data_IF_383455222437
#
_entry.id   IF_383455222437
#
_cell.length_a   1.000
_cell.length_b   1.000
_cell.length_c   1.000
_cell.angle_alpha   90.00
_cell.angle_beta   90.00
_cell.angle_gamma   90.00
#
_symmetry.space_group_name_H-M   'P 1'
#
loop_
_entity.id
_entity.type
_entity.pdbx_description
1 polymer ?
#
# COMPACT_ATOMS: atom_id res chain seq x y z
N UNK A 1 7.69 -4.03 -0.49
CA UNK A 1 7.79 -5.21 -1.12
C UNK A 1 7.03 -5.51 -2.49
N UNK A 2 6.05 -6.43 -2.22
CA UNK A 2 4.79 -6.16 -3.40
C UNK A 2 3.82 -5.30 -2.79
N UNK A 3 3.07 -4.60 -3.70
CA UNK A 3 3.51 -4.38 -5.12
C UNK A 3 4.02 -3.95 -5.85
N UNK A 4 4.99 -2.51 -4.70
CA UNK A 4 6.00 -1.70 -5.69
C UNK A 4 7.29 -2.04 -5.90
N UNK A 5 7.63 -3.60 -6.01
CA UNK A 5 8.73 -3.79 -7.16
C UNK A 5 8.14 -4.04 -8.40
N UNK A 6 7.02 -4.60 -8.52
CA UNK A 6 6.26 -4.83 -9.52
C UNK A 6 6.34 -3.55 -10.41
N UNK A 7 5.89 -2.33 -9.92
CA UNK A 7 5.90 -1.58 -10.35
C UNK A 7 6.56 -0.64 -10.73
N UNK A 8 7.67 -0.65 -9.69
CA UNK A 8 9.04 0.17 -10.22
C UNK A 8 9.80 -1.41 -11.66
N UNK A 9 9.17 -2.35 -11.77
CA UNK A 9 9.83 -3.11 -12.74
C UNK A 9 8.65 -2.71 -14.38
N UNK A 10 7.32 -2.79 -14.00
CA UNK A 10 6.57 -2.34 -15.34
C UNK A 10 6.32 -0.72 -15.68
N UNK A 11 6.84 -0.13 -15.12
CA UNK A 11 7.11 1.50 -15.05
C UNK A 11 8.09 2.11 -14.37
N UNK A 12 8.80 1.81 -15.42
CA UNK A 12 10.30 2.37 -14.43
C UNK A 12 10.41 4.45 -15.08
N UNK A 13 9.08 4.77 -15.34
CA UNK A 13 9.05 6.04 -15.47
C UNK A 13 8.85 6.84 -14.14
N UNK A 14 8.65 6.14 -13.08
CA UNK A 14 7.72 6.10 -11.70
C UNK A 14 9.55 5.92 -10.68
N UNK A 15 9.44 7.28 -10.14
CA UNK A 15 10.21 7.30 -8.82
C UNK A 15 9.40 6.23 -7.67
N UNK A 16 10.14 5.01 -7.32
CA UNK A 16 9.86 3.88 -6.46
C UNK A 16 10.32 3.62 -5.02
N UNK A 17 9.64 3.81 -3.92
CA UNK A 17 10.33 3.13 -3.08
C UNK A 17 9.65 2.07 -2.13
N UNK A 18 10.11 1.42 -1.47
CA UNK A 18 9.64 0.17 -0.71
C UNK A 18 9.84 0.40 0.57
N UNK A 19 8.98 0.00 1.80
CA UNK A 19 9.43 -0.19 2.73
C UNK A 19 8.86 -1.58 3.74
N UNK A 20 9.49 -1.94 4.55
CA UNK A 20 9.23 -2.80 5.44
C UNK A 20 9.88 -2.89 6.45
N UNK A 21 9.43 -2.65 7.67
CA UNK A 21 9.99 -2.33 8.97
C UNK A 21 10.49 -4.04 9.81
N UNK A 22 10.31 -5.11 8.95
CA UNK A 22 10.97 -6.46 9.31
C UNK A 22 12.48 -6.21 8.77
N UNK A 23 13.44 -5.98 9.70
CA UNK A 23 14.66 -6.04 9.33
C UNK A 23 15.24 -7.25 7.85
N UNK A 24 14.56 -8.15 8.21
CA UNK A 24 15.32 -9.36 7.45
C UNK A 24 14.47 -9.16 6.23
N UNK A 25 13.47 -8.83 6.29
CA UNK A 25 12.36 -8.84 4.76
C UNK A 25 13.16 -7.75 3.55
N UNK A 26 13.89 -5.86 4.38
CA UNK A 26 14.02 -5.00 3.60
C UNK A 26 15.67 -5.48 3.48
N UNK A 27 16.26 -6.69 3.89
CA UNK A 27 17.24 -7.05 3.71
C UNK A 27 17.38 -7.56 2.42
N UNK A 28 16.29 -8.91 2.54
CA UNK A 28 16.12 -9.79 1.33
C UNK A 28 15.46 -8.90 -0.09
N UNK A 29 14.79 -7.91 0.28
CA UNK A 29 14.69 -6.44 -0.96
C UNK A 29 15.04 -5.98 -1.09
N UNK A 30 16.40 -5.44 -0.65
CA UNK A 30 17.52 -4.96 -0.95
C UNK A 30 18.30 -5.72 -1.66
N UNK A 31 18.20 -7.01 -1.79
CA UNK A 31 19.07 -7.86 -2.48
C UNK A 31 18.32 -7.77 -3.49
N UNK A 32 17.23 -8.11 -4.05
CA UNK A 32 16.59 -8.21 -5.18
C UNK A 32 16.77 -7.12 -5.75
N UNK A 33 16.64 -6.13 -5.47
CA UNK A 33 16.48 -4.81 -6.03
C UNK A 33 17.70 -4.52 -6.39
N UNK A 34 19.11 -5.07 -5.48
CA UNK A 34 20.44 -4.91 -6.32
C UNK A 34 20.94 -5.73 -7.31
N UNK A 35 19.91 -7.27 -6.92
CA UNK A 35 20.44 -8.16 -7.87
C UNK A 35 19.85 -8.01 -9.49
N UNK A 36 18.63 -7.11 -9.83
CA UNK A 36 17.85 -7.04 -10.72
C UNK A 36 18.22 -5.66 -11.26
N UNK A 37 19.31 -4.74 -10.52
CA UNK A 37 19.56 -3.26 -11.48
C UNK A 37 18.32 -2.47 -11.12
N UNK A 38 17.44 -2.34 -10.10
CA UNK A 38 16.21 -2.06 -9.87
C UNK A 38 16.63 -0.22 -9.52
N UNK A 39 16.09 0.92 -9.61
CA UNK A 39 16.73 2.29 -9.42
C UNK A 39 15.40 2.50 -8.11
N UNK A 40 15.34 1.33 -7.37
CA UNK A 40 14.49 1.28 -6.03
C UNK A 40 15.32 1.78 -4.88
N UNK A 41 14.68 3.06 -3.92
CA UNK A 41 15.08 3.17 -3.15
C UNK A 41 14.39 1.94 -1.69
N UNK A 42 15.09 1.30 -1.24
CA UNK A 42 14.48 0.15 0.15
C UNK A 42 14.35 0.61 1.46
N UNK A 43 13.17 1.23 2.27
CA UNK A 43 13.17 1.69 3.77
C UNK A 43 13.05 0.55 4.98
N UNK A 44 13.69 0.59 4.88
CA UNK A 44 13.98 -0.40 6.16
C UNK A 44 13.12 -0.07 7.81
N UNK A 45 11.94 0.66 8.16
CA UNK A 45 11.46 1.42 8.33
C UNK A 45 9.82 1.48 9.29
N UNK A 46 9.25 1.64 9.94
CA UNK A 46 7.83 1.42 9.87
C UNK A 46 7.33 2.92 8.95
N UNK A 47 6.36 2.78 8.36
CA UNK A 47 5.64 3.48 7.52
C UNK A 47 5.42 4.63 7.83
N UNK A 48 4.65 4.67 9.65
CA UNK A 48 4.50 6.17 10.16
C UNK A 48 5.31 6.70 10.00
N UNK A 49 6.88 6.39 10.24
CA UNK A 49 8.33 6.91 10.19
C UNK A 49 8.51 7.42 8.96
N UNK A 50 8.24 7.07 7.93
CA UNK A 50 8.47 7.29 6.50
C UNK A 50 7.40 8.05 6.00
N UNK A 51 6.62 8.29 6.55
CA UNK A 51 5.39 9.29 6.17
C UNK A 51 5.28 10.69 6.53
N UNK A 52 6.35 10.80 7.59
CA UNK A 52 6.64 12.05 8.58
C UNK A 52 7.78 12.79 7.93
N UNK A 53 8.73 11.95 7.06
CA UNK A 53 9.71 12.81 6.35
C UNK A 53 9.97 13.06 4.93
N UNK A 54 9.06 12.02 4.23
CA UNK A 54 9.27 11.94 3.20
C UNK A 54 7.76 11.62 2.95
N UNK A 55 7.41 12.26 1.25
CA UNK A 55 6.03 12.59 0.45
C UNK A 55 6.06 12.14 -0.76
N UNK A 56 5.02 11.63 -0.99
CA UNK A 56 4.95 10.41 -1.49
C UNK A 56 3.56 11.12 -2.63
N UNK A 57 2.93 10.93 -3.90
CA UNK A 57 1.83 11.14 -4.50
C UNK A 57 1.00 10.37 -4.94
N UNK A 58 1.59 8.75 -4.44
CA UNK A 58 0.64 7.53 -4.29
C UNK A 58 0.95 6.97 -3.47
N UNK A 59 0.60 6.06 -2.20
CA UNK A 59 0.96 4.74 -1.73
C UNK A 59 -0.01 3.44 -2.10
N UNK A 60 0.73 3.00 -2.33
CA UNK A 60 0.15 0.98 -2.39
C UNK A 60 0.40 0.27 -1.33
N UNK A 61 -0.67 -0.34 -0.91
CA UNK A 61 0.01 -2.17 -0.28
C UNK A 61 -0.98 -3.03 -0.86
N UNK A 62 -0.17 -4.08 -0.09
CA UNK A 62 -1.64 -5.59 0.26
C UNK A 62 -0.93 -6.54 1.47
N UNK A 63 -1.37 -6.86 1.47
CA UNK A 63 -1.72 -8.02 2.92
C UNK A 63 -0.95 -7.39 4.16
N UNK A 64 -1.04 -5.83 4.35
CA UNK A 64 -0.65 -5.34 5.45
C UNK A 64 -1.48 -5.28 6.62
N UNK A 65 -2.76 -5.03 6.68
CA UNK A 65 -4.37 -4.87 7.85
C UNK A 65 -4.81 -4.39 7.33
N UNK A 66 -6.09 -4.99 8.24
CA UNK A 66 -7.24 -4.19 8.30
C UNK A 66 -7.46 -2.35 7.52
N UNK A 67 -8.64 -2.41 6.75
CA UNK A 67 -8.90 -0.70 6.56
C UNK A 67 -8.79 0.10 7.56
N UNK A 68 -9.46 -0.58 8.85
CA UNK A 68 -9.45 0.57 9.86
C UNK A 68 -8.15 0.90 10.34
N UNK A 69 -7.26 -0.15 10.45
CA UNK A 69 -6.00 0.44 11.52
C UNK A 69 -5.25 1.26 10.11
N UNK A 70 -5.20 0.52 8.75
CA UNK A 70 -4.41 1.37 8.11
C UNK A 70 -4.74 3.03 7.57
N UNK A 71 -6.09 3.56 7.76
CA UNK A 71 -6.03 4.53 7.57
C UNK A 71 -5.80 5.56 8.00
N UNK A 72 -5.34 5.05 9.94
CA UNK A 72 -4.67 6.72 10.33
C UNK A 72 -3.35 6.69 9.71
N UNK A 73 -2.63 5.81 9.36
CA UNK A 73 -1.50 5.94 9.09
C UNK A 73 -0.62 6.65 8.04
N UNK A 74 -2.03 6.88 7.33
CA UNK A 74 -1.57 7.56 6.27
C UNK A 74 -2.43 9.28 6.08
N UNK A 75 -2.79 9.69 7.53
CA UNK A 75 -2.73 10.73 7.63
C UNK A 75 -1.68 12.18 6.71
N UNK A 76 -0.65 11.99 7.17
CA UNK A 76 0.40 13.29 6.05
C UNK A 76 0.01 13.00 4.91
N UNK A 77 -0.21 11.91 4.19
CA UNK A 77 -0.92 11.93 2.73
C UNK A 77 -1.76 12.57 2.83
N UNK A 78 -2.74 12.69 3.03
CA UNK A 78 -3.90 13.58 3.29
C UNK A 78 -4.17 14.47 3.05
N UNK A 79 -3.52 15.41 3.86
CA UNK A 79 -2.94 16.66 3.82
C UNK A 79 -2.24 17.13 2.63
N UNK A 80 -1.30 16.11 1.71
CA UNK A 80 -0.61 16.57 0.90
C UNK A 80 -1.73 16.61 -0.47
N UNK A 81 -2.69 15.72 -0.05
CA UNK A 81 -3.58 15.45 -0.97
C UNK A 81 -2.95 14.37 -2.29
N UNK A 82 -2.31 13.44 -1.40
CA UNK A 82 -1.83 12.06 -1.79
C UNK A 82 -2.99 10.90 -1.95
N UNK A 83 -2.76 10.35 -2.98
CA UNK A 83 -3.52 9.11 -3.08
C UNK A 83 -3.06 7.32 -2.16
N UNK A 84 -3.76 6.90 -2.41
CA UNK A 84 -3.33 5.38 -1.47
C UNK A 84 -4.23 4.20 -2.23
N UNK A 85 -3.50 3.36 -2.57
CA UNK A 85 -4.41 2.46 -3.42
C UNK A 85 -3.95 0.82 -2.55
N UNK A 86 -5.06 0.64 -1.74
CA UNK A 86 -5.30 -0.58 -1.17
C UNK A 86 -5.44 -1.87 -1.86
N UNK A 87 -4.74 -2.86 -2.25
CA UNK A 87 -5.29 -4.57 -2.80
C UNK A 87 -5.90 -5.26 -1.31
N UNK A 88 -6.69 -5.38 -1.20
CA UNK A 88 -7.75 -5.92 -0.55
C UNK A 88 -8.19 -8.02 -0.97
N UNK A 89 -8.97 -8.41 -0.38
CA UNK A 89 -8.92 -9.90 -0.22
C UNK A 89 -10.89 -9.68 0.16
N UNK A 90 -11.54 -10.58 0.15
CA UNK A 90 -12.97 -11.03 -0.42
C UNK A 90 -13.70 -10.11 1.04
N UNK A 91 -13.00 -10.07 2.00
CA UNK A 91 -13.27 -9.40 3.28
C UNK A 91 -13.73 -8.20 3.19
N UNK A 92 -13.16 -7.23 2.18
CA UNK A 92 -12.51 -5.87 2.49
C UNK A 92 -14.32 -4.86 2.57
N UNK A 93 -15.12 -5.63 2.41
CA UNK A 93 -16.72 -5.00 2.72
C UNK A 93 -16.85 -4.73 4.29
N UNK A 94 -16.53 -6.43 4.88
CA UNK A 94 -16.43 -5.86 6.14
C UNK A 94 -15.35 -5.21 7.02
N UNK A 95 -14.06 -5.63 6.37
CA UNK A 95 -13.42 -3.90 6.85
C UNK A 95 -13.86 -2.70 6.53
N UNK A 96 -14.19 -2.67 5.74
CA UNK A 96 -14.46 -0.82 5.29
C UNK A 96 -15.97 -0.91 5.99
N UNK A 97 -16.81 -1.91 6.89
CA UNK A 97 -17.50 -0.98 7.29
C UNK A 97 -17.32 -1.23 8.71
N UNK A 98 -15.95 -1.40 9.17
CA UNK A 98 -15.49 -1.94 10.45
C UNK A 98 -14.96 -0.16 10.83
N UNK A 99 -14.43 0.54 9.51
CA UNK A 99 -13.51 1.50 9.41
C UNK A 99 -15.00 2.36 9.26
N UNK A 100 -15.94 2.63 8.78
CA UNK A 100 -16.83 3.74 9.10
C UNK A 100 -17.80 3.50 9.98
N UNK A 101 -17.48 2.76 11.12
CA UNK A 101 -18.26 2.33 12.24
C UNK A 101 -17.18 2.78 13.31
N UNK A 102 -15.88 2.60 13.33
CA UNK A 102 -14.63 3.62 13.91
C UNK A 102 -14.69 4.89 13.45
N UNK A 103 -14.84 5.53 12.53
CA UNK A 103 -14.75 7.12 11.86
C UNK A 103 -13.89 6.97 11.52
N UNK A 104 -13.00 5.79 11.45
CA UNK A 104 -11.30 5.91 10.57
C UNK A 104 -11.35 6.63 8.98
N UNK A 105 -12.90 5.73 8.53
CA UNK A 105 -12.97 6.50 6.68
C UNK A 105 -13.91 7.66 6.93
N UNK A 106 -13.85 8.63 7.74
CA UNK A 106 -14.91 9.90 7.85
C UNK A 106 -13.59 10.53 6.81
N UNK A 107 -14.95 11.29 5.88
CA UNK A 107 -14.39 12.44 5.12
C UNK A 107 -13.51 12.14 3.73
N UNK A 108 -12.84 10.36 3.80
CA UNK A 108 -12.08 9.81 2.69
C UNK A 108 -13.65 9.22 1.70
N UNK A 109 -12.92 9.58 0.66
CA UNK A 109 -13.51 8.88 -0.77
C UNK A 109 -13.18 7.74 -0.83
N UNK A 110 -13.48 6.13 -0.64
CA UNK A 110 -13.00 5.00 -1.26
C UNK A 110 -14.10 4.67 -2.38
N UNK A 111 -13.05 4.34 -3.13
CA UNK A 111 -13.54 3.33 -4.28
C UNK A 111 -13.68 2.43 -4.97
N UNK A 112 -13.84 1.03 -5.42
CA UNK A 112 -13.03 -0.22 -5.87
C UNK A 112 -12.98 0.46 -7.33
N UNK A 113 -11.87 0.43 -7.77
CA UNK A 113 -11.01 0.84 -9.28
C UNK A 113 -10.97 -0.32 -10.18
N UNK A 114 -10.81 -1.68 -9.44
CA UNK A 114 -10.54 -2.53 -9.88
C UNK A 114 -10.96 -4.32 -9.16
N UNK A 115 -11.65 -5.30 -9.73
CA UNK A 115 -11.40 -5.97 -9.49
C UNK A 115 -11.43 -7.52 -9.89
N UNK A 116 -10.51 -8.53 -9.36
CA UNK A 116 -10.34 -9.90 -9.97
C UNK A 116 -10.35 -10.80 -9.38
N UNK A 117 -10.23 -12.10 -9.91
CA UNK A 117 -10.22 -13.24 -9.50
C UNK A 117 -8.93 -14.25 -9.58
N UNK A 118 -8.50 -14.54 -8.33
CA UNK A 118 -6.99 -15.49 -7.98
C UNK A 118 -6.95 -16.84 -8.42
N UNK A 119 -6.10 -17.54 -10.07
CA UNK A 119 -6.43 -19.02 -9.26
C UNK A 119 -6.30 -19.46 -8.17
N UNK A 120 -6.93 -20.53 -7.97
CA UNK A 120 -6.87 -21.54 -6.78
C UNK A 120 -7.26 -20.46 -5.41
N UNK A 121 -7.73 -19.16 -5.17
CA UNK A 121 -8.12 -18.84 -4.29
C UNK A 121 -9.82 -18.50 -4.36
N UNK A 122 -10.15 -18.22 -2.97
CA UNK A 122 -11.68 -18.09 -3.32
C UNK A 122 -12.06 -16.68 -2.70
N UNK A 123 -12.96 -16.16 -3.67
CA UNK A 123 -13.51 -15.21 -3.18
C UNK A 123 -12.24 -14.41 -4.68
N UNK A 124 -13.05 -12.66 -4.45
CA UNK A 124 -12.94 -11.71 -5.03
C UNK A 124 -11.68 -10.69 -4.75
N UNK A 125 -10.29 -10.51 -5.27
CA UNK A 125 -9.77 -9.08 -4.68
C UNK A 125 -9.91 -8.15 -5.63
N UNK A 126 -9.64 -7.02 -4.84
CA UNK A 126 -10.18 -5.64 -5.20
C UNK A 126 -9.28 -4.79 -5.12
N UNK A 127 -9.32 -3.56 -5.89
CA UNK A 127 -8.06 -2.52 -5.64
C UNK A 127 -8.90 -1.28 -5.16
N UNK A 128 -8.51 -0.58 -4.30
CA UNK A 128 -10.06 0.67 -3.62
C UNK A 128 -8.61 1.49 -3.74
N UNK A 129 -9.13 3.06 -4.19
CA UNK A 129 -8.59 4.00 -4.26
C UNK A 129 -9.14 4.81 -3.31
N UNK A 130 -8.26 5.71 -2.82
CA UNK A 130 -8.82 5.99 -1.30
C UNK A 130 -8.11 8.08 -1.56
N UNK A 131 -9.04 8.42 -1.47
CA UNK A 131 -8.84 10.32 -1.43
C UNK A 131 -9.31 10.93 -0.43
#
# INVERSE_FOLDING_TARGET
>A
GVPGLIVAILRPDLTVAVCDSVGKKASALQDIVSSLGLPVQVLGQRVQDVLQRQRFQLVTARAVGAIDRLLPWFQPLWLAGAEVLLIKGPRWQEELAEAQRSGTAKGRRIERIASWHTPGRDGESVLLRIR
#
